data_IF_357527809931
#
_entry.id   IF_357527809931
#
_cell.length_a   1.000
_cell.length_b   1.000
_cell.length_c   1.000
_cell.angle_alpha   90.00
_cell.angle_beta   90.00
_cell.angle_gamma   90.00
#
_symmetry.space_group_name_H-M   'P 1'
#
loop_
_entity.id
_entity.type
_entity.pdbx_description
1 polymer ?
#
# COMPACT_ATOMS: atom_id res chain seq x y z
N UNK A 1 -6.77 -11.29 18.63
CA UNK A 1 -5.98 -11.40 17.71
C UNK A 1 -4.64 -10.80 17.31
N UNK A 2 -3.45 -11.60 17.77
CA UNK A 2 -1.91 -10.72 17.74
C UNK A 2 -1.95 -10.25 16.04
N UNK A 3 -1.92 -8.78 15.98
CA UNK A 3 -1.45 -8.61 14.66
C UNK A 3 -0.29 -9.38 14.19
N UNK A 4 -0.19 -9.02 12.37
CA UNK A 4 1.32 -9.91 12.01
C UNK A 4 2.46 -9.00 12.59
N UNK A 5 3.43 -9.60 12.29
CA UNK A 5 4.75 -9.05 12.54
C UNK A 5 5.15 -8.99 10.73
N UNK A 6 5.77 -7.25 10.89
CA UNK A 6 6.55 -7.15 9.54
C UNK A 6 7.61 -8.53 9.32
N UNK A 7 8.20 -8.44 10.40
CA UNK A 7 9.54 -9.81 9.85
C UNK A 7 10.12 -9.46 8.81
N UNK A 8 10.60 -10.48 8.64
CA UNK A 8 11.10 -10.10 6.78
C UNK A 8 10.50 -9.45 5.68
N UNK A 9 9.41 -8.87 5.85
CA UNK A 9 8.87 -8.52 5.22
C UNK A 9 9.07 -6.86 5.27
N UNK A 10 10.14 -6.48 3.96
CA UNK A 10 10.65 -5.09 3.91
C UNK A 10 10.22 -4.23 2.95
N UNK A 11 8.40 -4.46 2.23
CA UNK A 11 8.46 -3.40 0.97
C UNK A 11 8.30 -2.12 1.08
N UNK A 12 7.70 -1.51 2.13
CA UNK A 12 7.62 -0.29 2.66
C UNK A 12 8.53 0.43 2.53
N UNK A 13 10.08 -0.41 3.56
CA UNK A 13 11.11 0.38 3.01
C UNK A 13 11.79 0.69 2.11
N UNK A 14 10.88 0.00 0.86
CA UNK A 14 11.59 1.02 -0.41
C UNK A 14 10.69 1.73 -1.20
N UNK A 15 9.27 1.29 -1.06
CA UNK A 15 7.93 2.14 -1.68
C UNK A 15 8.16 3.07 -1.08
N UNK A 16 8.14 3.47 -0.06
CA UNK A 16 7.74 4.74 0.94
C UNK A 16 8.54 5.46 0.52
N UNK A 17 8.36 7.18 0.71
CA UNK A 17 9.53 8.27 0.72
C UNK A 17 9.28 8.42 2.39
N UNK A 18 10.64 8.57 2.44
CA UNK A 18 11.09 9.05 4.09
C UNK A 18 11.90 10.60 4.43
N UNK A 19 10.83 11.44 4.52
CA UNK A 19 11.40 12.72 4.35
C UNK A 19 12.30 13.14 5.23
N UNK A 20 12.39 12.44 6.35
CA UNK A 20 13.17 12.81 7.60
C UNK A 20 14.55 12.41 7.66
N UNK A 21 14.64 11.50 6.28
CA UNK A 21 15.91 10.57 5.90
C UNK A 21 16.53 11.57 4.68
N UNK A 22 15.36 12.31 4.10
CA UNK A 22 15.25 12.34 2.66
C UNK A 22 15.47 10.90 2.05
N UNK A 23 15.18 10.21 2.11
CA UNK A 23 14.68 8.98 1.20
C UNK A 23 13.57 8.96 0.30
N UNK A 24 13.80 9.04 -0.92
CA UNK A 24 13.07 9.30 -2.27
C UNK A 24 12.07 8.11 -2.14
N UNK A 25 10.42 7.94 -2.50
CA UNK A 25 9.81 7.01 -2.86
C UNK A 25 10.84 5.72 -3.98
N UNK A 26 10.83 4.58 -3.49
CA UNK A 26 11.03 3.86 -4.34
C UNK A 26 12.79 3.49 -4.84
N UNK A 27 13.17 3.69 -3.53
CA UNK A 27 14.47 3.66 -3.61
C UNK A 27 14.40 3.11 -2.07
N UNK A 28 15.52 2.56 -1.97
CA UNK A 28 15.40 1.14 -0.49
C UNK A 28 15.69 2.36 0.46
N UNK A 29 15.55 2.22 1.61
CA UNK A 29 15.98 2.37 3.10
C UNK A 29 17.56 2.63 3.39
N UNK A 30 18.41 3.33 3.62
CA UNK A 30 19.67 3.05 3.85
C UNK A 30 20.01 1.73 5.11
N UNK A 31 18.88 2.12 5.96
CA UNK A 31 18.79 1.24 7.32
C UNK A 31 17.63 0.06 7.22
N UNK A 32 18.17 -0.48 5.96
CA UNK A 32 16.59 -1.45 5.80
C UNK A 32 17.94 -2.71 5.09
N UNK A 33 17.92 -3.71 6.07
CA UNK A 33 18.30 -5.12 5.18
C UNK A 33 17.42 -5.72 4.43
N UNK A 34 17.22 -5.89 3.20
CA UNK A 34 15.52 -6.11 2.20
C UNK A 34 15.83 -7.59 2.65
N UNK A 35 14.88 -8.34 2.66
CA UNK A 35 14.09 -9.36 2.78
C UNK A 35 15.14 -9.95 3.99
N UNK A 36 14.89 -8.95 5.38
CA UNK A 36 15.55 -9.23 6.88
C UNK A 36 14.79 -8.02 7.47
N UNK A 37 14.81 -7.03 7.68
CA UNK A 37 14.21 -6.45 8.38
C UNK A 37 14.99 -4.94 8.32
N UNK A 38 14.36 -4.22 9.25
CA UNK A 38 15.17 -2.77 9.73
C UNK A 38 15.79 -2.52 10.61
N UNK A 39 17.14 -2.16 10.26
CA UNK A 39 18.59 -2.44 11.18
C UNK A 39 18.49 -1.36 12.49
N UNK A 40 17.04 -0.35 12.63
CA UNK A 40 16.85 1.02 13.26
C UNK A 40 15.76 0.96 13.91
N UNK A 41 14.84 -0.77 13.66
CA UNK A 41 13.31 -0.58 14.31
C UNK A 41 13.05 -0.51 15.76
N UNK A 42 13.94 -0.98 16.33
CA UNK A 42 14.28 -0.80 17.95
C UNK A 42 14.88 0.55 18.18
N UNK A 43 15.33 1.52 17.78
CA UNK A 43 15.93 2.44 17.60
C UNK A 43 15.72 4.23 18.14
N UNK A 44 15.86 4.81 18.88
CA UNK A 44 15.36 6.00 19.11
C UNK A 44 15.20 7.21 17.88
N UNK A 45 16.02 6.61 16.75
CA UNK A 45 16.22 7.39 15.98
C UNK A 45 15.29 7.04 14.69
N UNK A 46 14.61 6.19 14.84
CA UNK A 46 13.69 5.82 14.35
C UNK A 46 12.67 6.72 13.59
N UNK A 47 13.09 6.96 11.96
CA UNK A 47 11.38 7.75 11.51
C UNK A 47 10.66 7.99 12.32
N UNK A 48 9.61 8.92 12.82
CA UNK A 48 8.09 8.72 13.32
C UNK A 48 7.18 8.50 12.27
N UNK A 49 7.16 8.85 11.01
CA UNK A 49 6.46 8.12 10.29
C UNK A 49 6.46 6.42 9.85
N UNK A 50 7.88 6.12 10.29
CA UNK A 50 8.10 4.45 10.28
C UNK A 50 7.42 4.44 11.75
N UNK A 51 7.42 4.64 12.32
CA UNK A 51 6.96 4.11 14.30
C UNK A 51 5.28 4.12 13.87
N UNK A 52 5.13 4.91 13.40
CA UNK A 52 3.01 5.36 12.66
C UNK A 52 2.87 4.75 12.00
N UNK A 53 3.54 4.03 10.85
CA UNK A 53 2.95 3.60 9.86
C UNK A 53 2.59 1.98 10.36
N UNK A 54 1.38 1.34 9.51
CA UNK A 54 0.85 0.16 9.60
C UNK A 54 0.41 -0.22 8.55
N UNK A 55 0.43 -1.12 7.60
CA UNK A 55 0.11 -1.50 6.51
C UNK A 55 -1.10 -2.49 6.73
N UNK A 56 -2.03 -2.71 5.70
CA UNK A 56 -3.12 -3.93 6.14
C UNK A 56 -3.04 -5.22 6.71
N UNK A 57 -1.87 -5.76 5.78
CA UNK A 57 -1.43 -6.82 6.26
C UNK A 57 -0.87 -7.00 7.64
N UNK A 58 -0.27 -5.91 8.00
CA UNK A 58 0.43 -6.17 9.67
C UNK A 58 -1.11 -5.86 10.43
N UNK A 59 -2.20 -5.03 10.11
CA UNK A 59 -3.59 -4.85 10.82
C UNK A 59 -4.52 -6.26 10.32
N UNK A 60 -4.21 -6.94 9.74
CA UNK A 60 -5.37 -7.79 9.53
C UNK A 60 -4.75 -9.11 9.66
N UNK A 61 -5.04 -10.11 11.11
CA UNK A 61 -4.16 -11.13 11.16
C UNK A 61 -4.72 -12.50 10.57
N UNK A 62 -6.15 -12.19 10.11
CA UNK A 62 -6.90 -13.48 9.38
C UNK A 62 -6.35 -13.28 7.93
N UNK A 63 -5.71 -12.18 7.43
CA UNK A 63 -5.05 -12.50 6.13
C UNK A 63 -3.80 -13.61 5.79
N UNK A 64 -4.49 -14.21 4.57
CA UNK A 64 -3.27 -15.57 4.43
C UNK A 64 -2.00 -14.93 3.92
N UNK A 65 -1.07 -15.76 4.17
CA UNK A 65 0.54 -15.08 4.13
C UNK A 65 1.04 -15.15 2.62
N UNK A 66 -0.51 -15.42 2.20
CA UNK A 66 0.16 -15.24 0.33
C UNK A 66 -0.13 -14.07 -0.31
N UNK A 67 -0.81 -12.84 0.97
CA UNK A 67 -0.83 -11.59 0.45
C UNK A 67 -0.21 -10.60 1.36
N UNK A 68 1.14 -11.69 1.78
CA UNK A 68 2.33 -10.62 2.24
C UNK A 68 2.90 -9.51 1.17
N UNK A 69 3.10 -7.96 1.81
CA UNK A 69 3.19 -7.07 0.35
C UNK A 69 4.75 -7.44 -0.35
N UNK A 70 5.91 -8.41 0.41
CA UNK A 70 6.83 -8.73 -0.28
C UNK A 70 6.71 -9.81 -1.60
N UNK A 71 5.37 -10.12 -1.17
CA UNK A 71 5.12 -11.27 -2.01
C UNK A 71 4.32 -10.94 -3.36
N UNK A 72 3.46 -10.18 -2.45
CA UNK A 72 2.44 -9.41 -3.69
C UNK A 72 2.89 -7.87 -4.71
N UNK A 73 4.29 -7.66 -4.00
CA UNK A 73 4.84 -6.44 -4.61
C UNK A 73 4.18 -5.10 -4.07
N UNK A 74 2.94 -5.31 -3.54
CA UNK A 74 2.56 -3.95 -3.13
C UNK A 74 1.81 -3.90 -1.46
N UNK A 75 1.77 -2.72 -1.09
CA UNK A 75 0.77 -2.61 0.13
C UNK A 75 -0.17 -2.03 0.31
N UNK A 76 -0.98 -2.00 0.98
CA UNK A 76 -2.10 -1.23 1.31
C UNK A 76 -2.66 -0.54 2.65
N UNK A 77 -3.13 0.19 2.24
CA UNK A 77 -2.43 1.41 3.70
C UNK A 77 -4.16 2.00 3.90
N UNK A 78 -4.81 2.71 4.75
CA UNK A 78 -5.50 3.23 5.57
C UNK A 78 -6.56 2.75 6.68
N UNK A 79 -7.64 3.21 7.00
CA UNK A 79 -8.66 2.35 7.80
C UNK A 79 -9.61 2.40 7.41
N UNK A 80 -10.88 2.01 8.35
CA UNK A 80 -12.30 1.11 7.81
C UNK A 80 -12.91 2.72 7.83
N UNK A 81 -12.79 3.65 8.25
CA UNK A 81 -13.01 5.10 8.44
C UNK A 81 -12.82 5.76 7.01
N UNK A 82 -10.98 5.39 6.52
CA UNK A 82 -10.91 6.15 4.98
C UNK A 82 -11.63 6.16 4.35
N UNK A 83 -12.10 6.89 3.30
CA UNK A 83 -12.78 7.31 2.02
C UNK A 83 -12.21 6.04 1.21
N UNK A 84 -10.63 6.21 0.94
CA UNK A 84 -10.38 5.47 0.12
C UNK A 84 -9.32 4.43 0.53
N UNK A 85 -8.77 3.15 0.32
CA UNK A 85 -7.40 2.76 0.72
C UNK A 85 -6.37 3.13 -0.09
N UNK A 86 -5.05 3.14 -0.21
CA UNK A 86 -3.94 3.39 -0.73
C UNK A 86 -3.18 2.01 -0.78
N UNK A 87 -3.03 1.90 -2.39
CA UNK A 87 -2.45 0.54 -2.97
C UNK A 87 -1.23 1.10 -3.15
N UNK A 88 0.05 0.97 -2.72
CA UNK A 88 1.34 1.82 -3.02
C UNK A 88 2.25 0.14 -3.70
N UNK A 89 2.47 0.39 -4.99
CA UNK A 89 2.92 -0.78 -6.00
C UNK A 89 3.98 -0.26 -6.28
N UNK A 90 4.75 -1.52 -5.97
CA UNK A 90 6.66 -1.24 -6.28
C UNK A 90 6.67 -1.14 -7.53
N UNK A 91 6.99 -0.18 -8.60
CA UNK A 91 7.29 0.37 -9.67
C UNK A 91 8.19 -0.49 -10.56
N UNK A 92 9.11 -1.19 -10.01
CA UNK A 92 9.96 -2.51 -10.83
C UNK A 92 8.65 -3.57 -11.32
N UNK A 93 7.57 -3.92 -10.51
CA UNK A 93 6.47 -4.75 -10.74
C UNK A 93 5.20 -3.97 -10.88
N UNK A 94 4.99 -2.79 -12.05
CA UNK A 94 4.09 -2.30 -12.18
C UNK A 94 2.40 -2.99 -12.36
N UNK A 95 2.48 -4.32 -12.55
CA UNK A 95 1.17 -5.28 -13.16
C UNK A 95 0.73 -6.31 -11.89
N UNK A 96 1.51 -6.17 -10.76
CA UNK A 96 1.42 -6.88 -9.41
C UNK A 96 -0.21 -7.09 -9.22
N UNK A 97 -0.94 -5.87 -9.14
CA UNK A 97 -2.15 -5.62 -8.29
C UNK A 97 -2.73 -5.87 -9.64
N UNK A 98 -2.95 -6.27 -10.86
CA UNK A 98 -3.97 -6.81 -11.98
C UNK A 98 -2.96 -8.20 -12.07
N UNK A 99 -2.82 -8.95 -11.22
CA UNK A 99 -1.85 -10.56 -11.54
C UNK A 99 -1.82 -10.97 -10.12
N UNK A 100 -2.36 -12.56 -10.37
CA UNK A 100 -1.86 -13.61 -9.16
C UNK A 100 -2.63 -13.14 -7.98
N UNK A 101 -2.12 -13.33 -6.89
CA UNK A 101 -2.46 -13.34 -5.28
C UNK A 101 -2.86 -11.74 -5.36
N UNK A 102 -2.02 -10.60 -5.72
CA UNK A 102 -2.16 -9.50 -5.86
C UNK A 102 -3.84 -9.02 -6.35
N UNK A 103 -4.11 -9.47 -7.35
CA UNK A 103 -5.01 -9.29 -8.05
C UNK A 103 -6.53 -10.28 -7.53
N UNK A 104 -6.25 -11.07 -6.48
CA UNK A 104 -7.27 -12.13 -5.71
C UNK A 104 -7.46 -10.82 -4.36
N UNK A 105 -6.76 -10.00 -3.66
CA UNK A 105 -6.78 -9.44 -2.99
C UNK A 105 -6.93 -8.04 -3.16
N UNK A 106 -7.11 -7.42 -4.26
CA UNK A 106 -7.43 -6.28 -4.91
C UNK A 106 -9.06 -6.59 -5.24
N UNK A 107 -9.63 -7.63 -5.91
CA UNK A 107 -10.76 -8.05 -6.02
C UNK A 107 -11.88 -8.34 -4.66
N UNK A 108 -11.24 -8.89 -3.77
CA UNK A 108 -11.65 -9.47 -2.09
C UNK A 108 -11.69 -7.76 -1.39
N UNK A 109 -10.90 -6.90 -1.56
CA UNK A 109 -11.18 -5.17 -1.41
C UNK A 109 -12.34 -4.73 -1.94
N UNK A 110 -12.52 -4.58 -3.21
CA UNK A 110 -13.66 -3.91 -4.08
C UNK A 110 -14.85 -4.45 -4.02
N UNK A 111 -15.05 -5.61 -3.76
CA UNK A 111 -16.05 -7.13 -3.69
C UNK A 111 -16.38 -6.23 -1.63
N UNK A 112 -15.64 -5.85 -0.80
CA UNK A 112 -15.71 -5.55 0.39
C UNK A 112 -16.60 -4.16 0.01
N UNK A 113 -16.55 -3.77 -0.98
CA UNK A 113 -17.38 -2.23 -1.03
C UNK A 113 -16.41 -1.35 -0.82
N UNK A 114 -15.07 -1.28 -0.80
CA UNK A 114 -13.72 -0.28 -0.52
C UNK A 114 -13.67 0.48 -1.49
N UNK A 115 -13.60 1.41 -1.62
CA UNK A 115 -12.82 2.49 -2.53
C UNK A 115 -11.03 2.05 -2.77
N UNK A 116 -10.62 2.33 -3.66
CA UNK A 116 -9.25 2.04 -3.78
C UNK A 116 -8.56 3.06 -4.93
N UNK A 117 -7.15 3.75 -4.35
CA UNK A 117 -6.35 4.84 -4.53
C UNK A 117 -5.38 4.27 -5.40
N UNK A 118 -4.41 3.81 -6.71
CA UNK A 118 -3.52 2.48 -6.73
C UNK A 118 -2.41 3.91 -7.43
N UNK A 119 -1.40 3.37 -6.61
CA UNK A 119 0.13 4.16 -7.09
C UNK A 119 0.81 3.42 -7.37
N UNK A 120 1.25 3.87 -8.69
CA UNK A 120 2.55 2.91 -9.18
C UNK A 120 3.49 3.91 -10.32
N UNK A 121 4.31 4.30 -9.57
CA UNK A 121 5.68 5.18 -9.96
C UNK A 121 4.75 6.91 -9.55
N UNK A 122 4.69 7.20 -10.86
CA UNK A 122 3.99 8.45 -11.20
C UNK A 122 2.32 8.50 -11.85
N UNK A 123 1.94 6.90 -11.64
CA UNK A 123 0.92 6.62 -12.40
C UNK A 123 -0.46 6.77 -11.10
N UNK A 124 -1.49 6.86 -11.32
CA UNK A 124 -2.16 6.71 -10.30
C UNK A 124 -3.53 6.30 -11.00
N UNK A 125 -4.76 5.30 -10.08
CA UNK A 125 -5.69 4.42 -10.74
C UNK A 125 -6.69 4.53 -9.93
N UNK A 126 -8.02 4.49 -9.70
CA UNK A 126 -8.81 4.75 -8.93
C UNK A 126 -10.13 3.40 -9.18
N UNK A 127 -10.08 2.84 -8.38
CA UNK A 127 -10.61 1.66 -8.34
C UNK A 127 -12.31 1.67 -7.70
N UNK A 128 -13.48 1.89 -8.43
CA UNK A 128 -15.01 1.78 -7.29
C UNK A 128 -14.84 0.60 -6.71
N UNK A 129 -15.45 0.65 -5.58
CA UNK A 129 -15.48 0.05 -4.78
C UNK A 129 -17.13 -0.67 -5.02
N UNK A 130 -17.63 -2.10 -5.42
CA UNK A 130 -18.48 -2.85 -5.60
C UNK A 130 -20.16 -2.01 -4.75
N UNK A 131 -20.81 -2.27 -5.86
CA UNK A 131 -22.00 -1.53 -5.35
C UNK A 131 -21.90 0.03 -4.57
N UNK A 132 -20.97 0.90 -4.71
CA UNK A 132 -20.66 1.90 -3.88
C UNK A 132 -20.81 3.08 -4.91
N UNK A 133 -21.45 4.22 -4.94
CA UNK A 133 -21.05 5.59 -5.75
C UNK A 133 -19.86 6.15 -6.12
N UNK A 134 -19.49 6.64 -6.62
CA UNK A 134 -18.35 7.44 -7.00
C UNK A 134 -17.90 8.55 -6.18
N UNK A 135 -17.38 8.54 -5.16
CA UNK A 135 -17.21 9.97 -4.36
C UNK A 135 -17.18 11.47 -5.28
N UNK A 136 -17.80 12.39 -4.23
CA UNK A 136 -17.43 13.16 -5.53
C UNK A 136 -16.02 13.85 -5.35
N UNK A 137 -15.58 13.72 -4.20
CA UNK A 137 -14.08 14.23 -3.83
C UNK A 137 -13.17 13.70 -5.23
N UNK A 138 -13.26 12.03 -5.79
CA UNK A 138 -12.47 11.45 -5.85
C UNK A 138 -12.71 12.33 -7.81
N UNK A 139 -13.87 12.50 -7.98
CA UNK A 139 -13.70 12.97 -9.68
C UNK A 139 -13.50 14.50 -9.66
N UNK A 140 -13.45 15.23 -8.30
CA UNK A 140 -12.67 16.68 -8.69
C UNK A 140 -11.34 15.79 -8.28
N UNK A 141 -10.33 15.36 -7.81
CA UNK A 141 -9.55 15.10 -7.78
C UNK A 141 -8.71 14.62 -9.22
N UNK A 142 -9.00 13.27 -9.51
CA UNK A 142 -8.80 12.79 -10.88
C UNK A 142 -8.97 14.13 -12.13
N UNK A 143 -10.14 14.65 -12.17
CA UNK A 143 -10.05 16.00 -13.14
C UNK A 143 -9.17 16.73 -12.55
N UNK A 144 -8.91 17.36 -11.73
CA UNK A 144 -7.31 18.20 -11.83
C UNK A 144 -5.86 17.49 -12.02
N UNK A 145 -5.91 16.32 -11.72
CA UNK A 145 -5.15 15.12 -12.15
C UNK A 145 -4.98 14.80 -13.48
N UNK A 146 -5.99 15.34 -14.31
CA UNK A 146 -5.91 14.20 -15.63
C UNK A 146 -5.77 12.97 -15.57
N UNK A 147 -6.28 12.26 -14.63
CA UNK A 147 -6.37 10.62 -14.29
C UNK A 147 -7.60 10.35 -14.65
N UNK A 148 -7.47 8.64 -14.85
CA UNK A 148 -8.73 8.32 -15.60
C UNK A 148 -9.06 7.09 -14.36
N UNK A 149 -10.32 7.29 -14.07
CA UNK A 149 -10.89 5.97 -13.09
C UNK A 149 -10.87 4.53 -14.27
N UNK A 150 -10.27 3.59 -13.28
CA UNK A 150 -10.63 2.15 -13.43
C UNK A 150 -12.01 2.22 -12.95
N UNK A 151 -13.35 1.76 -13.97
CA UNK A 151 -14.20 1.05 -13.48
C UNK A 151 -14.10 -0.21 -14.24
N UNK A 152 -14.46 -1.10 -12.53
CA UNK A 152 -14.28 -2.51 -13.45
C UNK A 152 -15.65 -2.88 -12.73
#
# INVERSE_FOLDING_TARGET
MEKHECGSCTLCCKIQAVPQIKKPAGKWCPDCIPGKGCGIFKSPTRPQICKDFYCMWVNSPSLPDKYRPDKIKFYVSGTEESEFLHVCVDANYPMAWKEGAGKELIDHIRNAGRHMLVFVGSHEYFIQGKNKPIPKSIINYMQVKGQQALLD
#
